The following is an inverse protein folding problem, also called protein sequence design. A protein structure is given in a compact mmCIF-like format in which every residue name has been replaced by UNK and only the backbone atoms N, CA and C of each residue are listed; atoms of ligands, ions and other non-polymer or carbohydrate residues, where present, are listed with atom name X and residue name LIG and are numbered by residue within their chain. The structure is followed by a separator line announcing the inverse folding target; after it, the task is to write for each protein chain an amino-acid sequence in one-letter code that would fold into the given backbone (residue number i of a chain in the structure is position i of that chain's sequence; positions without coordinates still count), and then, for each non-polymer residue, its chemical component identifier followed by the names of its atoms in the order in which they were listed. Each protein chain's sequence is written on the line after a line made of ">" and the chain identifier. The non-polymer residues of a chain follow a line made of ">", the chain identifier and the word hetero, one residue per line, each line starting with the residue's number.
data_IF_820662059094
#
_entry.id   IF_820662059094
#
_cell.length_a   1.000
_cell.length_b   1.000
_cell.length_c   1.000
_cell.angle_alpha   90.00
_cell.angle_beta   90.00
_cell.angle_gamma   90.00
#
_symmetry.space_group_name_H-M   'P 1'
#
loop_
_entity.id
_entity.type
_entity.pdbx_description
1 polymer ?
#
# COMPACT_ATOMS: atom_id res chain seq x y z
N UNK A 1 -3.54 27.67 6.98
CA UNK A 1 -2.83 26.50 7.76
C UNK A 1 -2.55 26.61 9.10
N UNK A 2 -1.95 28.32 9.72
CA UNK A 2 -1.95 28.16 11.11
C UNK A 2 -2.88 27.83 12.08
N UNK A 3 -4.26 27.79 11.60
CA UNK A 3 -6.01 27.35 12.43
C UNK A 3 -6.03 26.51 12.80
N UNK A 4 -5.59 25.25 11.95
CA UNK A 4 -5.90 23.73 11.79
C UNK A 4 -5.23 23.33 12.86
N UNK A 5 -4.05 23.94 12.81
CA UNK A 5 -3.17 23.44 13.88
C UNK A 5 -3.22 23.83 15.31
N UNK A 6 -4.10 24.73 15.19
CA UNK A 6 -4.83 25.51 16.87
C UNK A 6 -5.79 24.61 17.35
N UNK A 7 -6.75 23.91 16.42
CA UNK A 7 -7.85 23.30 17.29
C UNK A 7 -6.88 22.30 17.42
N UNK A 8 -6.68 21.27 17.29
CA UNK A 8 -5.40 20.25 16.72
C UNK A 8 -4.68 20.19 18.16
N UNK A 9 -4.11 21.73 18.66
CA UNK A 9 -3.40 21.41 20.22
C UNK A 9 -4.66 21.63 21.07
N UNK A 10 -6.03 22.45 20.98
CA UNK A 10 -7.09 22.22 21.78
C UNK A 10 -7.34 20.81 22.46
N UNK A 11 -7.65 20.04 21.44
CA UNK A 11 -8.25 19.10 21.14
C UNK A 11 -7.48 17.82 22.05
N UNK A 12 -5.74 17.73 21.92
CA UNK A 12 -5.13 17.15 22.76
C UNK A 12 -4.63 17.59 24.44
N UNK A 13 -5.40 19.08 24.19
CA UNK A 13 -5.13 20.16 25.79
C UNK A 13 -6.47 19.53 26.50
N UNK A 14 -7.59 19.25 26.48
CA UNK A 14 -8.78 18.17 26.57
C UNK A 14 -8.41 16.98 27.10
N UNK A 15 -7.87 16.13 26.15
CA UNK A 15 -7.62 15.01 26.37
C UNK A 15 -6.45 14.34 27.37
N UNK A 16 -5.66 15.04 27.73
CA UNK A 16 -4.57 15.29 28.93
C UNK A 16 -5.26 15.02 30.22
N UNK A 17 -6.01 15.55 30.64
CA UNK A 17 -7.05 15.76 31.98
C UNK A 17 -7.79 14.10 32.18
N UNK A 18 -7.54 12.98 31.53
CA UNK A 18 -8.24 11.44 32.44
C UNK A 18 -6.99 11.01 32.50
N UNK A 19 -5.93 11.42 33.29
CA UNK A 19 -5.39 10.20 34.09
C UNK A 19 -6.07 9.85 35.43
N UNK A 20 -6.01 8.89 35.03
CA UNK A 20 -7.15 7.66 36.07
C UNK A 20 -7.44 6.88 35.86
N UNK A 21 -6.63 5.37 35.59
CA UNK A 21 -6.08 4.18 35.25
C UNK A 21 -6.84 4.29 33.70
N UNK A 22 -5.38 4.19 33.02
CA UNK A 22 -5.68 3.63 31.88
C UNK A 22 -6.26 2.33 31.35
N UNK A 23 -7.04 2.52 30.24
CA UNK A 23 -7.43 2.11 29.63
C UNK A 23 -6.89 1.22 28.68
N UNK A 24 -6.78 -0.07 28.44
CA UNK A 24 -6.28 -0.91 27.12
C UNK A 24 -6.50 -0.26 25.83
N UNK A 25 -7.76 0.52 25.60
CA UNK A 25 -8.08 1.71 24.61
C UNK A 25 -7.33 2.55 24.92
N UNK A 26 -7.28 3.25 25.64
CA UNK A 26 -6.14 4.59 26.10
C UNK A 26 -4.78 4.48 25.58
N UNK A 27 -4.32 3.01 26.09
CA UNK A 27 -2.94 2.92 25.77
C UNK A 27 -2.78 2.51 24.13
N UNK A 28 -3.57 1.94 23.28
CA UNK A 28 -3.49 1.50 21.89
C UNK A 28 -3.59 3.22 21.12
N UNK A 29 -4.79 3.75 21.81
CA UNK A 29 -4.80 5.60 21.33
C UNK A 29 -3.69 6.15 21.09
N UNK A 30 -3.11 5.95 22.49
CA UNK A 30 -1.53 6.81 22.33
C UNK A 30 -0.01 6.26 22.22
N UNK A 31 -0.71 4.91 21.59
CA UNK A 31 0.53 4.40 21.19
C UNK A 31 0.35 4.85 19.35
N UNK A 32 -0.98 5.13 18.74
CA UNK A 32 -1.32 5.48 17.70
C UNK A 32 -0.61 6.96 17.34
N UNK A 33 -1.25 7.63 18.58
CA UNK A 33 -1.10 9.20 18.62
C UNK A 33 0.50 9.61 18.56
N UNK A 34 1.11 8.48 19.43
CA UNK A 34 2.19 9.04 19.43
C UNK A 34 3.44 8.53 18.02
N UNK A 35 2.84 7.51 17.51
CA UNK A 35 3.43 7.07 16.51
C UNK A 35 3.64 8.08 14.98
N UNK A 36 2.07 8.77 14.89
CA UNK A 36 1.78 10.24 13.74
C UNK A 36 2.58 11.33 14.36
N UNK A 37 2.90 11.71 16.12
CA UNK A 37 3.59 12.44 16.20
C UNK A 37 5.03 12.37 16.02
N UNK A 38 5.83 11.06 15.32
CA UNK A 38 7.10 11.09 15.16
C UNK A 38 7.72 11.57 13.85
N UNK A 39 8.30 12.12 13.65
CA UNK A 39 8.42 13.18 12.41
C UNK A 39 9.61 12.73 11.64
N UNK A 40 10.52 11.69 12.16
CA UNK A 40 11.02 10.34 11.59
C UNK A 40 11.08 8.76 11.87
N UNK A 41 10.34 8.09 11.14
CA UNK A 41 10.62 6.54 11.23
C UNK A 41 10.54 5.79 10.04
N UNK A 42 11.01 4.42 10.73
CA UNK A 42 10.87 3.22 9.20
C UNK A 42 9.94 2.33 9.81
N UNK A 43 9.29 1.86 8.78
CA UNK A 43 8.37 1.14 9.22
C UNK A 43 8.74 -0.09 8.08
N UNK A 44 8.50 -1.52 8.91
CA UNK A 44 8.29 -3.14 7.48
C UNK A 44 7.18 -3.41 8.11
N UNK A 45 6.33 -3.69 7.02
CA UNK A 45 5.12 -4.44 6.95
C UNK A 45 5.06 -5.21 5.88
N UNK A 46 5.06 -6.73 6.59
CA UNK A 46 5.06 -8.07 6.05
C UNK A 46 3.24 -8.89 5.92
N UNK A 47 3.53 -9.26 4.92
CA UNK A 47 2.49 -9.99 4.80
C UNK A 47 2.75 -11.23 4.29
N UNK A 48 1.72 -12.23 4.84
CA UNK A 48 2.31 -13.74 5.13
C UNK A 48 0.23 -14.57 4.75
N UNK A 49 0.52 -15.68 3.65
CA UNK A 49 -0.17 -16.26 3.56
C UNK A 49 0.09 -18.06 4.82
N UNK A 50 -1.24 -17.98 5.60
CA UNK A 50 -0.65 -19.09 6.97
C UNK A 50 -1.89 -20.26 6.64
N UNK A 51 -2.53 -20.51 5.84
CA UNK A 51 -3.34 -21.03 5.33
C UNK A 51 -4.85 -20.61 4.28
N UNK A 52 -4.53 -21.75 3.22
CA UNK A 52 -5.88 -21.34 2.09
C UNK A 52 -6.42 -22.55 1.47
N UNK A 53 -7.90 -22.51 1.83
CA UNK A 53 -8.22 -24.03 1.54
C UNK A 53 -8.29 -24.60 -0.05
N UNK A 54 -8.70 -26.10 -0.34
CA UNK A 54 -8.25 -26.30 -1.93
C UNK A 54 -9.09 -25.57 -2.79
N UNK A 55 -10.21 -24.88 -2.39
CA UNK A 55 -11.25 -24.12 -3.46
C UNK A 55 -10.27 -23.32 -3.97
N UNK A 56 -9.68 -22.06 -2.85
CA UNK A 56 -8.86 -21.02 -3.22
C UNK A 56 -7.44 -21.65 -3.86
N UNK A 57 -7.06 -22.82 -3.84
CA UNK A 57 -5.60 -23.19 -4.42
C UNK A 57 -5.83 -23.38 -5.38
N UNK A 58 -7.03 -24.04 -5.84
CA UNK A 58 -7.61 -24.59 -7.35
C UNK A 58 -7.74 -23.34 -8.02
N UNK A 59 -7.62 -22.24 -8.14
CA UNK A 59 -7.84 -21.13 -8.82
C UNK A 59 -6.54 -20.08 -8.92
N UNK A 60 -5.33 -20.46 -7.87
CA UNK A 60 -4.11 -19.67 -7.89
C UNK A 60 -3.65 -20.52 -9.27
N UNK A 61 -3.92 -22.11 -9.36
CA UNK A 61 -3.37 -22.77 -10.45
C UNK A 61 -2.45 -24.47 -9.71
N UNK A 62 -2.32 -25.32 -11.09
CA UNK A 62 -1.88 -26.25 -10.21
C UNK A 62 -0.57 -26.36 -9.49
N UNK A 63 0.43 -25.27 -10.30
CA UNK A 63 1.91 -25.21 -10.10
C UNK A 63 1.59 -24.21 -8.54
N UNK A 64 0.82 -23.80 -8.09
CA UNK A 64 1.14 -22.96 -6.72
C UNK A 64 0.66 -24.07 -5.62
N UNK A 65 1.40 -24.68 -5.14
CA UNK A 65 1.43 -25.18 -3.79
C UNK A 65 0.83 -24.54 -2.10
N UNK A 66 0.21 -24.90 -1.34
CA UNK A 66 0.15 -24.10 0.32
C UNK A 66 1.11 -24.04 0.82
N UNK A 67 2.31 -25.01 0.91
CA UNK A 67 4.03 -24.42 1.24
C UNK A 67 4.83 -24.20 0.48
N UNK A 68 4.78 -23.57 -0.62
CA UNK A 68 5.23 -22.61 -1.13
C UNK A 68 4.15 -21.21 -0.96
N UNK A 69 2.98 -21.32 -0.89
CA UNK A 69 2.72 -19.74 -0.43
C UNK A 69 3.20 -19.05 0.99
N UNK A 70 2.91 -20.11 2.10
CA UNK A 70 3.36 -20.25 3.24
C UNK A 70 5.24 -19.57 3.47
N UNK A 71 5.58 -20.35 2.39
CA UNK A 71 7.42 -19.87 2.43
C UNK A 71 7.33 -18.30 1.77
N UNK A 72 6.55 -17.99 1.14
CA UNK A 72 6.63 -16.60 -0.19
C UNK A 72 6.03 -15.57 1.18
N UNK A 73 6.54 -14.81 0.87
CA UNK A 73 5.77 -13.29 1.76
C UNK A 73 6.10 -11.78 0.67
N UNK A 74 4.89 -11.15 1.02
CA UNK A 74 4.95 -9.77 0.64
C UNK A 74 5.45 -8.86 1.63
N UNK A 75 6.80 -8.02 1.52
CA UNK A 75 7.40 -6.89 2.31
C UNK A 75 7.28 -5.63 1.77
N UNK A 76 6.79 -4.45 2.71
CA UNK A 76 6.54 -3.29 2.44
C UNK A 76 7.51 -1.91 3.44
N UNK A 77 8.65 -1.64 3.30
CA UNK A 77 9.32 -1.29 3.94
C UNK A 77 9.46 0.11 3.62
N UNK A 78 9.11 1.33 4.33
CA UNK A 78 9.07 3.07 4.63
C UNK A 78 9.59 3.25 5.12
N UNK A 79 10.75 4.59 4.63
CA UNK A 79 11.14 5.72 5.70
C UNK A 79 10.78 7.01 5.72
N UNK A 80 10.02 7.13 6.41
CA UNK A 80 9.49 8.88 6.18
C UNK A 80 10.26 10.03 7.08
N UNK A 81 10.67 10.85 6.41
CA UNK A 81 10.95 11.97 7.18
C UNK A 81 10.28 13.54 6.55
N UNK A 82 9.61 13.49 7.29
CA UNK A 82 8.64 15.09 7.49
C UNK A 82 9.10 16.18 7.80
N UNK A 83 10.52 16.32 8.06
CA UNK A 83 11.10 17.50 7.79
C UNK A 83 11.50 17.85 6.46
N UNK A 84 11.89 16.94 5.54
CA UNK A 84 12.40 16.66 4.22
C UNK A 84 10.95 16.80 3.23
N UNK A 85 9.92 16.23 3.82
CA UNK A 85 8.56 15.77 3.02
C UNK A 85 8.75 15.24 2.43
N UNK A 86 9.65 14.00 2.77
CA UNK A 86 10.60 12.87 1.49
C UNK A 86 10.05 11.45 2.52
N UNK A 87 9.61 10.70 1.61
CA UNK A 87 10.08 9.09 1.99
C UNK A 87 10.33 8.07 1.01
N UNK A 88 11.07 7.25 1.35
CA UNK A 88 12.01 6.14 0.72
C UNK A 88 11.04 4.39 1.37
N UNK A 89 10.45 3.89 -0.25
CA UNK A 89 9.93 3.14 0.23
C UNK A 89 10.67 1.44 -0.65
N UNK A 90 10.46 0.35 0.02
CA UNK A 90 10.63 -1.14 -0.77
C UNK A 90 9.67 -2.17 -0.70
N UNK A 91 9.16 -2.23 -2.02
CA UNK A 91 7.98 -2.72 -2.14
C UNK A 91 8.60 -4.57 -2.66
N UNK A 92 8.67 -5.17 -1.84
CA UNK A 92 9.09 -6.50 -2.43
C UNK A 92 8.50 -7.88 -2.29
N UNK A 93 8.55 -8.99 -3.18
CA UNK A 93 8.06 -9.86 -3.29
C UNK A 93 8.64 -11.19 -3.36
N UNK A 94 8.89 -11.73 -2.43
CA UNK A 94 9.68 -13.16 -2.10
C UNK A 94 8.82 -14.45 -2.45
N UNK A 95 8.78 -15.33 -3.64
CA UNK A 95 8.49 -16.16 -4.30
C UNK A 95 9.25 -17.38 -3.81
N UNK A 96 8.78 -18.58 -2.82
CA UNK A 96 9.76 -19.67 -2.79
C UNK A 96 8.82 -20.46 -3.52
N UNK A 97 8.60 -20.79 -4.75
CA UNK A 97 8.00 -21.92 -5.44
C UNK A 97 9.46 -22.62 -6.28
N UNK A 98 8.98 -23.62 -7.28
CA UNK A 98 10.04 -23.81 -8.05
C UNK A 98 10.94 -23.38 -8.93
N UNK A 99 10.35 -22.13 -9.26
CA UNK A 99 11.01 -20.76 -9.50
C UNK A 99 11.11 -20.06 -8.78
N UNK A 100 11.78 -19.81 -8.33
CA UNK A 100 12.26 -19.12 -7.07
C UNK A 100 12.09 -17.84 -7.31
N UNK A 101 11.44 -16.71 -7.10
CA UNK A 101 11.48 -15.31 -7.84
C UNK A 101 11.78 -14.19 -6.31
N UNK A 102 12.71 -13.13 -6.66
CA UNK A 102 12.79 -12.80 -5.26
C UNK A 102 13.14 -11.17 -6.47
N UNK A 103 11.82 -9.92 -6.32
CA UNK A 103 11.81 -8.92 -6.53
C UNK A 103 11.50 -7.42 -6.14
N UNK A 104 12.55 -6.86 -6.02
CA UNK A 104 12.37 -5.56 -4.57
C UNK A 104 12.55 -4.56 -5.84
N UNK A 105 11.37 -3.15 -5.68
CA UNK A 105 11.07 -2.19 -6.63
C UNK A 105 11.09 -1.11 -5.15
N UNK A 106 12.02 -0.25 -5.33
CA UNK A 106 11.96 1.46 -4.29
C UNK A 106 11.29 2.39 -4.57
N UNK A 107 11.18 3.00 -4.20
CA UNK A 107 10.11 4.88 -4.48
C UNK A 107 10.90 5.60 -3.72
N UNK A 108 11.50 6.68 -4.30
CA UNK A 108 11.28 8.13 -3.00
C UNK A 108 10.22 8.74 -3.28
N UNK A 109 9.34 9.11 -2.50
CA UNK A 109 8.31 9.91 -2.81
C UNK A 109 8.43 11.13 -2.10
N UNK A 110 7.91 12.46 -2.62
CA UNK A 110 8.06 13.95 -1.67
C UNK A 110 6.32 13.92 -1.52
N UNK A 111 6.20 14.15 -0.22
CA UNK A 111 4.95 13.92 0.70
C UNK A 111 4.44 15.60 0.60
N UNK A 112 5.18 16.51 0.11
CA UNK A 112 4.62 17.60 -0.24
C UNK A 112 4.00 17.64 -1.54
N UNK A 113 4.02 17.25 -2.44
CA UNK A 113 3.12 17.70 -3.81
C UNK A 113 3.31 15.77 -4.58
N UNK A 114 3.09 14.47 -3.54
CA UNK A 114 3.15 13.71 -4.00
C UNK A 114 3.75 12.66 -4.93
N UNK A 115 4.94 13.16 -5.56
CA UNK A 115 5.57 12.86 -7.07
C UNK A 115 6.37 11.36 -6.14
N UNK A 116 6.12 10.42 -7.07
CA UNK A 116 7.15 9.02 -6.87
C UNK A 116 7.75 8.82 -7.88
N UNK A 117 8.99 8.67 -7.84
CA UNK A 117 10.65 8.46 -8.37
C UNK A 117 10.84 6.97 -8.06
N UNK A 118 11.19 6.42 -9.38
CA UNK A 118 11.69 4.44 -9.25
C UNK A 118 12.93 4.24 -9.53
N UNK A 119 13.49 4.64 -8.84
CA UNK A 119 15.37 3.99 -9.26
C UNK A 119 14.98 3.17 -10.61
N UNK A 120 15.80 3.90 -11.74
CA UNK A 120 15.99 2.83 -12.81
C UNK A 120 16.52 1.32 -12.45
N UNK A 121 18.05 1.56 -11.90
CA UNK A 121 18.58 0.53 -11.02
C UNK A 121 17.62 -0.27 -11.20
N UNK A 122 16.52 -0.42 -9.78
CA UNK A 122 15.99 -1.47 -9.80
C UNK A 122 15.58 -2.20 -10.75
N UNK A 123 15.29 -2.25 -12.45
CA UNK A 123 14.90 -2.92 -13.20
C UNK A 123 16.33 -3.56 -13.37
N UNK A 124 17.37 -2.69 -13.41
CA UNK A 124 18.87 -3.64 -14.02
C UNK A 124 19.21 -4.92 -12.88
N UNK A 125 18.65 -4.94 -11.39
CA UNK A 125 19.22 -5.34 -10.86
C UNK A 125 18.15 -6.93 -10.21
N UNK A 126 17.16 -6.44 -10.69
CA UNK A 126 15.85 -7.16 -11.01
C UNK A 126 16.39 -8.24 -12.25
N UNK A 127 16.60 -8.02 -13.06
CA UNK A 127 16.63 -8.57 -14.58
C UNK A 127 16.74 -9.61 -14.07
N UNK A 128 17.23 -10.52 -13.96
CA UNK A 128 16.89 -12.12 -13.83
C UNK A 128 15.60 -12.16 -13.40
N UNK A 129 15.00 -11.77 -12.37
CA UNK A 129 13.72 -11.38 -11.94
C UNK A 129 12.57 -11.24 -12.97
N UNK A 130 12.39 -10.76 -12.99
CA UNK A 130 11.83 -9.46 -14.03
C UNK A 130 11.57 -10.90 -15.70
N UNK A 131 12.95 -11.05 -15.93
CA UNK A 131 12.83 -11.90 -17.30
C UNK A 131 12.37 -13.34 -17.16
N UNK A 132 12.51 -13.88 -15.45
CA UNK A 132 11.89 -15.06 -15.64
C UNK A 132 10.29 -15.39 -15.13
N UNK A 133 9.98 -14.19 -15.01
CA UNK A 133 8.16 -14.18 -15.51
C UNK A 133 7.74 -13.72 -16.71
N UNK A 134 8.41 -13.05 -17.61
CA UNK A 134 8.22 -12.71 -18.95
C UNK A 134 8.19 -14.23 -19.65
N UNK A 135 7.01 -14.29 -21.02
CA UNK A 135 7.35 -14.61 -22.10
C UNK A 135 9.32 -14.71 -22.59
N UNK A 136 9.64 -16.07 -23.12
CA UNK A 136 10.63 -16.03 -23.45
C UNK A 136 11.62 -14.73 -24.37
N UNK A 137 10.23 -14.41 -25.88
CA UNK A 137 10.31 -13.27 -26.94
C UNK A 137 10.06 -11.77 -26.17
N UNK A 138 9.60 -11.61 -24.77
CA UNK A 138 9.84 -10.73 -24.08
C UNK A 138 10.68 -10.20 -23.08
N UNK A 139 10.56 -11.52 -22.49
CA UNK A 139 12.01 -11.77 -21.87
C UNK A 139 13.53 -11.10 -22.64
N UNK A 140 13.79 -11.72 -23.61
CA UNK A 140 14.68 -11.25 -24.42
C UNK A 140 14.61 -9.57 -25.16
N UNK A 141 13.61 -9.16 -25.66
CA UNK A 141 13.21 -7.85 -25.65
C UNK A 141 13.77 -6.90 -24.24
N UNK A 142 12.95 -7.30 -23.22
CA UNK A 142 13.33 -6.48 -22.10
C UNK A 142 14.98 -6.37 -21.71
N UNK A 143 15.39 -7.57 -21.90
CA UNK A 143 17.29 -7.54 -21.39
C UNK A 143 17.57 -6.89 -22.44
N UNK A 144 17.84 -6.71 -23.91
CA UNK A 144 18.32 -5.94 -24.84
C UNK A 144 17.58 -4.45 -24.79
N UNK A 145 16.56 -4.08 -24.17
CA UNK A 145 16.25 -2.73 -23.77
C UNK A 145 17.47 -2.57 -22.95
N UNK A 146 17.52 -3.31 -21.66
CA UNK A 146 17.96 -2.38 -20.60
C UNK A 146 19.55 -2.80 -21.47
N UNK A 147 20.38 -3.49 -22.34
CA UNK A 147 21.99 -3.23 -22.63
C UNK A 147 21.87 -2.27 -23.50
N UNK A 148 20.79 -1.46 -24.35
CA UNK A 148 20.93 -0.34 -25.40
C UNK A 148 20.63 0.96 -24.12
N UNK A 149 19.99 0.86 -23.60
CA UNK A 149 19.81 2.15 -22.31
C UNK A 149 20.46 2.13 -21.50
N UNK A 150 21.88 1.71 -20.86
CA UNK A 150 22.35 1.68 -19.87
C UNK A 150 22.95 2.95 -19.02
N UNK A 151 22.94 4.06 -19.66
CA UNK A 151 22.80 5.36 -19.38
C UNK A 151 21.91 5.79 -18.56
N UNK A 152 20.57 5.59 -18.77
CA UNK A 152 19.92 5.72 -18.06
C UNK A 152 19.77 4.57 -16.71
N UNK A 153 20.56 4.08 -16.17
CA UNK A 153 20.69 3.03 -14.91
C UNK A 153 20.56 3.60 -13.61
N UNK A 154 21.59 4.68 -13.79
CA UNK A 154 21.90 5.62 -12.77
C UNK A 154 20.80 6.90 -12.66
N UNK A 155 19.67 6.82 -13.33
CA UNK A 155 18.91 7.63 -13.33
C UNK A 155 17.29 6.96 -12.65
N UNK A 156 15.62 7.99 -11.97
CA UNK A 156 14.92 7.88 -11.81
C UNK A 156 13.87 7.79 -12.74
N UNK A 157 13.07 6.90 -13.01
CA UNK A 157 11.34 7.25 -13.22
C UNK A 157 10.55 7.76 -12.56
N UNK A 158 9.86 9.42 -13.08
CA UNK A 158 8.90 10.28 -12.33
C UNK A 158 7.22 8.96 -12.64
N UNK A 159 7.11 8.40 -11.59
CA UNK A 159 5.81 7.04 -12.05
C UNK A 159 4.45 7.79 -12.60
N UNK A 160 3.72 8.91 -12.44
CA UNK A 160 3.00 9.64 -13.23
C UNK A 160 2.89 9.87 -14.84
N UNK A 161 4.55 11.05 -14.68
CA UNK A 161 4.78 10.92 -16.10
C UNK A 161 5.42 9.63 -17.19
N UNK A 162 5.83 8.39 -16.93
CA UNK A 162 5.76 7.74 -17.30
C UNK A 162 4.17 6.46 -17.43
N UNK A 163 3.63 6.90 -16.75
CA UNK A 163 1.99 6.56 -16.67
C UNK A 163 1.46 7.12 -17.93
N UNK A 164 1.63 8.61 -17.53
CA UNK A 164 1.29 9.40 -18.89
C UNK A 164 1.83 8.96 -20.21
N UNK A 165 2.82 8.69 -20.30
CA UNK A 165 3.55 8.30 -21.96
C UNK A 165 2.95 6.37 -22.37
N UNK A 166 2.98 5.72 -21.56
CA UNK A 166 2.74 4.30 -21.47
C UNK A 166 0.81 4.67 -22.57
N UNK A 167 -0.14 5.22 -21.43
CA UNK A 167 -1.29 5.57 -21.62
C UNK A 167 -1.50 6.53 -22.99
N UNK A 168 -0.42 7.36 -23.54
CA UNK A 168 0.02 7.57 -24.58
C UNK A 168 -0.94 9.11 -24.68
N UNK A 169 -1.02 9.57 -23.12
CA UNK A 169 -1.14 10.76 -22.96
C UNK A 169 -0.01 11.76 -23.09
N UNK A 170 -0.65 12.92 -22.94
CA UNK A 170 0.84 14.32 -23.25
C UNK A 170 1.30 14.18 -21.99
N UNK A 171 2.37 13.78 -21.77
CA UNK A 171 3.25 14.40 -20.61
C UNK A 171 2.91 15.94 -20.01
N UNK A 172 2.25 16.21 -18.91
CA UNK A 172 1.75 17.60 -18.42
C UNK A 172 2.21 17.35 -17.10
N UNK A 173 3.33 18.48 -16.69
CA UNK A 173 3.79 18.00 -15.34
C UNK A 173 3.13 19.28 -14.49
N UNK A 174 1.79 19.94 -15.15
CA UNK A 174 0.48 20.39 -14.43
C UNK A 174 -0.51 18.83 -13.64
N UNK A 175 -0.79 18.36 -15.15
CA UNK A 175 -1.48 17.12 -14.99
C UNK A 175 -1.03 16.39 -13.75
N UNK A 176 0.46 15.93 -13.97
CA UNK A 176 1.41 15.00 -12.56
C UNK A 176 1.24 15.55 -11.84
N UNK A 177 1.43 17.06 -11.27
CA UNK A 177 0.63 17.39 -10.02
C UNK A 177 -0.42 17.37 -9.02
N UNK A 178 -1.36 17.70 -10.38
CA UNK A 178 -2.73 16.98 -9.84
C UNK A 178 -3.12 15.86 -9.39
N UNK A 179 -2.34 14.97 -10.29
CA UNK A 179 -2.74 13.51 -9.92
C UNK A 179 -2.02 13.13 -7.86
N UNK A 180 -0.79 13.64 -8.00
CA UNK A 180 -0.09 13.40 -7.00
C UNK A 180 -0.99 14.20 -5.95
N UNK A 181 -1.27 15.32 -5.69
CA UNK A 181 -1.98 16.05 -4.93
C UNK A 181 -3.65 15.27 -4.93
N UNK A 182 -3.97 14.73 -5.91
CA UNK A 182 -5.70 13.90 -5.30
C UNK A 182 -5.31 12.43 -4.27
N UNK A 183 -4.04 11.65 -4.84
CA UNK A 183 -3.43 10.61 -4.16
C UNK A 183 -3.02 10.57 -2.85
N UNK A 184 -2.16 11.77 -2.86
CA UNK A 184 -2.52 12.41 -1.30
C UNK A 184 -3.60 12.64 -0.52
N UNK A 185 -4.21 13.32 -1.26
CA UNK A 185 -5.61 13.37 -0.18
C UNK A 185 -6.28 12.26 -0.04
N UNK A 186 -6.05 11.46 -0.42
CA UNK A 186 -6.92 10.08 -0.65
C UNK A 186 -6.50 8.84 0.72
N UNK A 187 -4.83 9.18 0.51
CA UNK A 187 -4.07 8.32 1.76
C UNK A 187 -4.39 8.70 2.97
N UNK A 188 -4.72 10.55 3.21
CA UNK A 188 -5.30 11.22 4.40
C UNK A 188 -6.06 10.84 4.41
N UNK A 189 -7.02 10.81 3.35
CA UNK A 189 -8.24 10.60 3.89
C UNK A 189 -8.78 8.86 4.27
N UNK A 190 -8.63 8.23 4.01
CA UNK A 190 -8.42 6.80 4.27
C UNK A 190 -7.60 6.77 5.68
N UNK A 191 -6.76 7.03 6.02
CA UNK A 191 -5.99 6.79 7.19
C UNK A 191 -6.88 7.87 8.46
N UNK A 192 -7.55 8.94 8.08
CA UNK A 192 -8.47 10.03 9.18
C UNK A 192 -9.74 8.88 9.40
N UNK A 193 -10.14 8.25 8.36
CA UNK A 193 -11.03 7.10 8.52
C UNK A 193 -11.21 6.09 9.29
N UNK A 194 -10.10 5.75 8.87
CA UNK A 194 -9.51 4.45 9.87
C UNK A 194 -9.19 4.90 11.44
N UNK A 195 -8.76 5.46 11.86
CA UNK A 195 -8.18 6.37 12.98
C UNK A 195 -9.31 6.43 14.36
N UNK A 196 -10.52 7.28 13.03
CA UNK A 196 -11.40 7.33 13.81
C UNK A 196 -12.61 6.35 14.15
N UNK A 197 -12.56 5.53 13.14
CA UNK A 197 -13.51 4.73 13.53
C UNK A 197 -12.79 3.60 14.76
N UNK A 198 -11.57 3.22 14.91
CA UNK A 198 -10.84 2.42 15.68
C UNK A 198 -10.92 3.52 17.28
N UNK A 199 -10.67 4.91 17.11
CA UNK A 199 -10.74 5.27 18.32
C UNK A 199 -12.22 5.76 18.88
N UNK A 200 -13.54 5.37 17.91
CA UNK A 200 -14.96 5.30 18.37
C UNK A 200 -15.40 4.06 19.00
N UNK A 201 -14.33 2.89 19.04
CA UNK A 201 -14.45 1.78 19.46
C UNK A 201 -15.01 1.65 20.89
N UNK A 202 -15.88 1.20 21.21
CA UNK A 202 -16.21 0.89 22.97
C UNK A 202 -14.67 -0.04 23.81
N UNK A 203 -14.34 0.79 24.46
CA UNK A 203 -13.45 -0.15 25.62
C UNK A 203 -13.28 -1.82 25.77
N UNK A 204 -14.76 -2.59 25.26
CA UNK A 204 -14.79 -3.84 25.64
C UNK A 204 -13.93 -4.65 24.51
N UNK A 205 -13.65 -3.66 23.59
CA UNK A 205 -12.96 -4.49 22.26
C UNK A 205 -11.36 -4.25 21.96
N UNK A 206 -10.84 -4.05 23.70
CA UNK A 206 -9.12 -3.71 23.50
C UNK A 206 -9.28 -4.58 25.24
N UNK A 207 -8.49 -5.68 24.68
CA UNK A 207 -7.82 -6.13 25.69
C UNK A 207 -6.06 -6.36 26.08
N UNK A 208 -6.52 -6.14 27.34
CA UNK A 208 -4.15 -6.15 27.52
C UNK A 208 -4.19 -7.37 27.75
N UNK A 209 -2.95 -8.49 27.27
CA UNK A 209 -2.41 -9.34 27.58
C UNK A 209 -1.19 -9.23 28.97
N UNK A 210 -0.97 -10.04 29.36
CA UNK A 210 0.28 -10.41 30.75
C UNK A 210 1.63 -9.60 30.07
N UNK A 211 1.80 -9.51 28.82
CA UNK A 211 3.19 -9.13 28.13
C UNK A 211 2.65 -7.56 27.74
N UNK A 212 2.18 -6.89 28.47
CA UNK A 212 1.24 -5.40 28.08
C UNK A 212 0.59 -5.62 26.40
N UNK A 213 0.64 -5.94 25.77
CA UNK A 213 0.15 -6.50 24.63
C UNK A 213 -1.27 -5.87 24.83
N UNK A 214 -1.73 -5.13 23.47
CA UNK A 214 -3.44 -4.73 23.79
C UNK A 214 -3.51 -5.58 21.78
N UNK A 215 -4.72 -6.55 22.34
CA UNK A 215 -5.60 -6.81 21.74
C UNK A 215 -6.78 -6.27 21.35
N UNK A 216 -6.81 -5.41 19.95
CA UNK A 216 -7.90 -5.24 19.31
C UNK A 216 -8.67 -6.18 18.41
N UNK A 217 -10.02 -6.73 18.63
CA UNK A 217 -11.00 -7.76 18.20
C UNK A 217 -11.99 -7.14 17.25
N UNK A 218 -11.97 -7.26 16.19
CA UNK A 218 -13.29 -6.61 15.07
C UNK A 218 -14.28 -8.30 14.76
N UNK A 219 -15.38 -7.58 15.03
CA UNK A 219 -16.21 -8.89 14.39
C UNK A 219 -16.17 -8.57 12.44
N UNK A 220 -16.74 -9.67 12.22
CA UNK A 220 -17.15 -9.19 10.73
C UNK A 220 -18.34 -7.85 10.48
N UNK A 221 -19.11 -7.59 10.86
CA UNK A 221 -19.86 -6.50 11.18
C UNK A 221 -19.14 -5.29 10.95
N UNK A 222 -18.03 -5.17 12.32
CA UNK A 222 -17.29 -4.20 12.40
C UNK A 222 -16.00 -4.22 11.62
N UNK A 223 -16.01 -4.97 10.99
CA UNK A 223 -14.79 -4.75 9.59
C UNK A 223 -15.82 -4.45 8.56
N UNK A 224 -16.77 -5.08 8.48
CA UNK A 224 -17.76 -4.30 7.51
C UNK A 224 -18.08 -2.83 7.24
N UNK A 225 -18.33 -2.53 8.27
CA UNK A 225 -18.40 -0.81 8.99
C UNK A 225 -17.18 0.09 8.96
N UNK A 226 -16.02 -0.57 9.17
CA UNK A 226 -14.88 -0.04 9.06
C UNK A 226 -14.91 0.42 7.67
N UNK A 227 -14.63 -0.69 6.64
CA UNK A 227 -14.60 -0.43 4.84
C UNK A 227 -15.67 -0.08 4.61
N UNK A 228 -17.00 0.10 5.02
CA UNK A 228 -17.78 1.35 4.43
C UNK A 228 -17.52 2.43 5.02
N UNK A 229 -17.09 2.91 6.19
CA UNK A 229 -16.54 4.09 6.18
C UNK A 229 -15.84 4.89 5.60
N UNK A 230 -14.52 3.65 5.73
CA UNK A 230 -13.62 4.43 4.79
C UNK A 230 -13.95 4.62 2.88
N UNK A 231 -14.95 4.00 2.84
CA UNK A 231 -15.25 4.06 0.99
C UNK A 231 -16.11 5.46 1.06
N UNK A 232 -17.13 6.01 2.55
CA UNK A 232 -17.82 6.39 2.00
C UNK A 232 -16.79 7.89 2.47
N UNK A 233 -16.30 7.95 3.24
CA UNK A 233 -15.10 9.49 3.28
C UNK A 233 -14.43 9.53 1.74
N UNK A 234 -14.01 8.53 1.16
CA UNK A 234 -13.82 8.59 -0.45
C UNK A 234 -14.26 8.96 -1.13
N UNK A 235 -15.58 8.59 -0.94
CA UNK A 235 -16.76 8.95 -2.01
C UNK A 235 -17.34 10.85 -1.79
N UNK A 236 -17.33 10.98 -0.59
CA UNK A 236 -17.66 12.49 -0.26
C UNK A 236 -16.55 13.28 -1.09
N UNK A 237 -15.23 13.30 -0.91
CA UNK A 237 -14.44 14.33 -1.26
C UNK A 237 -14.04 14.15 -2.93
N UNK A 238 -14.62 13.18 -3.40
CA UNK A 238 -14.32 13.19 -5.51
C UNK A 238 -13.65 13.06 -5.79
N UNK A 239 -11.71 12.73 -4.86
CA UNK A 239 -10.12 13.09 -5.18
C UNK A 239 -10.41 11.66 -6.00
N UNK A 240 -10.87 10.20 -5.30
CA UNK A 240 -10.98 9.17 -6.12
C UNK A 240 -11.20 9.12 -7.69
N UNK A 241 -12.50 9.70 -7.42
CA UNK A 241 -13.42 10.17 -9.07
C UNK A 241 -12.18 10.53 -10.00
N UNK A 242 -11.74 12.00 -9.98
CA UNK A 242 -10.64 12.90 -10.13
C UNK A 242 -9.49 12.12 -10.74
N UNK A 243 -8.76 11.09 -9.97
CA UNK A 243 -7.83 10.57 -9.88
C UNK A 243 -7.80 9.78 -11.29
N UNK A 244 -8.71 9.02 -10.80
CA UNK A 244 -9.28 7.57 -11.77
C UNK A 244 -9.57 8.43 -13.49
N UNK A 245 -10.37 9.47 -13.26
CA UNK A 245 -10.57 10.26 -14.87
C UNK A 245 -9.34 10.77 -15.22
N UNK A 246 -7.96 11.27 -14.51
CA UNK A 246 -7.06 12.04 -15.50
C UNK A 246 -6.33 10.59 -15.22
N UNK A 247 -6.09 9.29 -14.78
CA UNK A 247 -5.52 8.18 -15.25
C UNK A 247 -5.62 7.62 -16.46
N UNK A 248 -7.12 7.25 -16.69
CA UNK A 248 -7.76 6.67 -17.52
C UNK A 248 -8.35 7.82 -18.93
N UNK A 249 -7.98 8.74 -18.66
CA UNK A 249 -8.24 9.92 -19.44
C UNK A 249 -9.68 10.23 -20.28
N UNK A 250 -9.89 9.74 -19.34
CA UNK A 250 -12.31 9.61 -18.93
C UNK A 250 -12.96 11.09 -18.44
N UNK A 251 -13.70 10.45 -18.97
CA UNK A 251 -14.90 11.66 -18.45
C UNK A 251 -14.78 11.63 -17.01
N UNK A 252 -15.20 12.61 -16.05
CA UNK A 252 -16.04 12.59 -14.68
C UNK A 252 -17.15 11.91 -14.40
N UNK A 253 -17.84 11.60 -15.46
CA UNK A 253 -18.97 11.04 -15.10
C UNK A 253 -18.50 9.19 -15.55
N UNK A 254 -17.85 8.73 -16.64
CA UNK A 254 -17.48 7.64 -16.93
C UNK A 254 -16.59 7.31 -15.70
N UNK A 255 -15.80 7.74 -14.98
CA UNK A 255 -14.79 7.87 -14.04
C UNK A 255 -15.53 7.76 -12.55
N UNK A 256 -16.40 8.12 -12.72
CA UNK A 256 -17.30 8.29 -11.61
C UNK A 256 -18.68 6.89 -11.63
N UNK A 257 -19.20 6.69 -12.92
CA UNK A 257 -19.54 5.35 -13.23
C UNK A 257 -18.54 3.69 -12.55
N UNK A 258 -17.39 3.83 -12.61
CA UNK A 258 -16.41 2.72 -12.87
C UNK A 258 -16.23 2.81 -10.96
N UNK A 259 -16.06 3.61 -10.20
CA UNK A 259 -16.06 3.96 -8.98
C UNK A 259 -17.22 3.55 -8.54
N UNK A 260 -18.22 3.99 -8.91
CA UNK A 260 -19.43 3.44 -7.91
C UNK A 260 -19.94 1.96 -7.81
N UNK A 261 -19.45 1.20 -9.30
CA UNK A 261 -19.98 -0.02 -9.38
C UNK A 261 -18.70 -0.61 -8.86
N UNK A 262 -17.43 -0.24 -8.48
CA UNK A 262 -16.75 -0.76 -7.43
C UNK A 262 -17.11 -1.07 -6.15
N UNK A 263 -17.20 0.36 -5.77
CA UNK A 263 -17.82 0.60 -4.41
C UNK A 263 -19.64 -0.77 -4.20
N UNK A 264 -20.30 -0.57 -5.26
CA UNK A 264 -21.23 -1.59 -5.27
C UNK A 264 -20.91 -3.25 -5.07
N UNK A 265 -20.04 -3.49 -5.73
CA UNK A 265 -19.52 -4.65 -6.04
C UNK A 265 -18.69 -4.93 -4.60
N UNK A 266 -17.86 -4.14 -3.99
CA UNK A 266 -17.16 -4.01 -2.65
C UNK A 266 -18.92 -4.11 -1.16
N UNK A 267 -19.48 -3.52 -1.47
CA UNK A 267 -20.69 -3.39 -0.14
C UNK A 267 -21.01 -4.81 -0.51
N UNK A 268 -21.17 -5.28 -1.83
CA UNK A 268 -22.46 -6.26 -1.59
C UNK A 268 -21.28 -7.37 -1.19
N UNK A 269 -20.49 -7.35 -1.59
CA UNK A 269 -19.21 -8.79 -0.99
C UNK A 269 -19.91 -8.77 0.73
N UNK A 270 -19.49 -7.80 1.37
CA UNK A 270 -19.61 -7.12 2.28
C UNK A 270 -20.45 -7.51 3.13
N UNK A 271 -21.92 -7.18 2.37
CA UNK A 271 -23.30 -7.62 2.95
C UNK A 271 -23.60 -9.28 2.99
N UNK A 272 -22.74 -9.66 1.72
CA UNK A 272 -22.81 -10.99 2.14
C UNK A 272 -22.25 -11.91 3.25
N UNK A 273 -21.39 -11.77 3.39
CA UNK A 273 -20.54 -11.76 4.53
C UNK A 273 -21.02 -11.57 5.89
N UNK A 274 -21.56 -10.54 6.37
CA UNK A 274 -22.10 -9.98 7.38
C UNK A 274 -23.65 -10.67 7.53
N UNK A 275 -23.93 -11.32 6.60
CA UNK A 275 -25.33 -11.70 6.52
C UNK A 275 -25.83 -13.28 6.37
N UNK A 276 -24.19 -13.92 6.61
CA UNK A 276 -24.34 -15.62 6.00
C UNK A 276 -23.27 -15.84 7.54
N UNK A 277 -24.57 -16.35 8.33
CA UNK A 277 -24.15 -17.23 9.68
C UNK A 277 -23.48 -18.53 9.35
N UNK A 278 -23.01 -19.11 8.74
CA UNK A 278 -22.08 -20.13 8.09
C UNK A 278 -20.72 -19.54 7.70
N UNK A 279 -20.79 -17.87 7.83
CA UNK A 279 -19.46 -17.48 7.00
C UNK A 279 -18.85 -16.94 8.96
N UNK A 280 -17.89 -16.84 8.46
CA UNK A 280 -16.87 -16.38 9.95
C UNK A 280 -15.75 -15.19 9.20
N UNK A 281 -15.69 -13.87 9.94
CA UNK A 281 -14.63 -13.70 9.89
C UNK A 281 -13.83 -12.77 11.05
N UNK A 282 -12.77 -13.13 11.98
CA UNK A 282 -11.97 -12.75 12.42
C UNK A 282 -11.10 -12.48 12.52
N UNK A 283 -10.87 -11.00 13.06
CA UNK A 283 -10.13 -9.86 12.31
C UNK A 283 -8.92 -9.66 14.39
N UNK A 284 -8.11 -9.78 14.17
CA UNK A 284 -7.25 -9.30 15.64
C UNK A 284 -6.27 -8.46 15.01
N UNK A 285 -5.75 -7.24 15.71
CA UNK A 285 -4.75 -6.70 16.05
C UNK A 285 -4.04 -6.84 17.38
N UNK A 286 -3.17 -7.01 17.70
CA UNK A 286 -2.14 -7.08 18.43
C UNK A 286 -0.97 -5.95 18.07
N UNK A 287 -1.36 -4.74 19.05
CA UNK A 287 -0.12 -4.28 19.19
C UNK A 287 1.08 -3.90 20.40
N UNK A 288 2.26 -3.82 20.40
CA UNK A 288 2.84 -3.69 21.42
C UNK A 288 3.43 -2.45 21.53
N UNK A 289 2.84 -1.62 22.88
CA UNK A 289 2.91 -0.28 22.71
C UNK A 289 4.51 -0.02 23.06
N UNK A 290 5.16 1.25 22.64
CA UNK A 290 6.76 1.36 22.77
C UNK A 290 6.85 2.93 23.46
N UNK A 291 7.18 3.32 24.53
CA UNK A 291 7.51 4.84 24.76
C UNK A 291 7.70 5.71 24.10
N UNK A 292 8.71 5.51 22.63
CA UNK A 292 9.23 6.24 21.75
C UNK A 292 8.76 6.23 20.83
N UNK A 293 8.49 5.02 19.99
CA UNK A 293 8.29 4.81 18.59
C UNK A 293 6.29 4.62 18.61
N UNK A 294 5.83 4.70 19.80
CA UNK A 294 4.51 4.58 19.71
C UNK A 294 4.11 2.86 19.73
N UNK A 295 4.89 2.22 19.19
CA UNK A 295 4.35 0.96 18.88
C UNK A 295 5.75 0.33 18.67
N UNK A 296 6.48 -1.26 19.17
CA UNK A 296 7.15 -1.89 18.39
C UNK A 296 6.79 -2.38 17.37
N UNK A 297 5.70 -3.28 17.43
CA UNK A 297 5.74 -4.50 16.57
C UNK A 297 3.55 -4.26 16.75
N UNK A 298 3.00 -4.34 15.47
CA UNK A 298 2.02 -4.76 14.95
C UNK A 298 1.37 -6.24 14.32
N UNK A 299 0.61 -6.58 14.92
CA UNK A 299 0.12 -7.90 13.73
C UNK A 299 -1.14 -8.16 13.86
N UNK A 300 -1.63 -8.25 12.44
CA UNK A 300 -2.69 -8.07 11.91
C UNK A 300 -3.28 -9.61 11.51
N UNK A 301 -4.14 -10.14 12.72
CA UNK A 301 -4.24 -11.56 12.24
C UNK A 301 -5.59 -11.29 11.39
N UNK A 302 -5.93 -12.40 10.41
CA UNK A 302 -7.48 -12.08 9.81
C UNK A 302 -7.61 -14.05 9.54
N UNK A 303 -8.38 -14.39 10.30
CA UNK A 303 -9.03 -15.56 9.56
C UNK A 303 -10.35 -15.80 9.25
N UNK A 304 -10.59 -16.14 7.82
CA UNK A 304 -11.94 -16.33 7.31
C UNK A 304 -12.65 -17.98 7.21
N UNK A 305 -13.66 -18.38 7.53
CA UNK A 305 -13.97 -19.75 7.38
C UNK A 305 -15.72 -19.56 6.78
N UNK A 306 -15.96 -20.77 5.75
CA UNK A 306 -17.56 -20.64 5.64
C UNK A 306 -17.66 -22.30 5.73
N UNK A 307 -18.10 -22.29 6.98
CA UNK A 307 -18.52 -23.80 7.44
C UNK A 307 -19.13 -24.55 6.43
N UNK A 308 -19.89 -23.96 5.02
CA UNK A 308 -20.75 -24.16 4.02
C UNK A 308 -19.74 -25.41 2.77
N UNK A 309 -19.09 -24.50 2.49
CA UNK A 309 -18.05 -24.30 1.50
C UNK A 309 -16.79 -25.15 2.36
N UNK A 310 -16.53 -25.16 3.38
CA UNK A 310 -14.68 -25.56 3.80
C UNK A 310 -14.05 -25.27 3.37
N UNK A 311 -14.35 -23.16 2.59
CA UNK A 311 -13.51 -22.72 2.56
C UNK A 311 -13.28 -22.12 3.74
N UNK A 312 -11.66 -21.19 3.29
CA UNK A 312 -10.75 -20.94 5.01
C UNK A 312 -9.76 -20.11 4.18
N UNK A 313 -8.80 -19.17 4.58
CA UNK A 313 -8.28 -18.02 4.53
C UNK A 313 -7.65 -17.64 5.85
N UNK A 314 -6.41 -18.17 5.81
CA UNK A 314 -5.85 -17.37 7.09
C UNK A 314 -4.15 -16.35 6.96
N UNK A 315 -4.47 -14.88 7.18
CA UNK A 315 -3.29 -14.23 6.70
C UNK A 315 -2.73 -13.75 8.04
N UNK A 316 -1.48 -13.29 8.10
CA UNK A 316 -0.98 -12.66 9.10
C UNK A 316 -0.48 -11.33 8.17
N UNK A 317 -0.53 -10.15 8.69
CA UNK A 317 0.19 -8.76 8.68
C UNK A 317 1.00 -8.29 9.51
N UNK A 318 2.55 -8.49 9.70
CA UNK A 318 3.37 -7.94 10.94
C UNK A 318 3.43 -6.10 10.54
N UNK A 319 4.10 -5.39 11.14
CA UNK A 319 4.37 -3.85 10.86
C UNK A 319 4.83 -3.70 12.61
N UNK A 320 6.42 -3.70 11.54
CA UNK A 320 7.42 -3.68 12.57
C UNK A 320 8.23 -2.06 12.25
N UNK A 321 8.25 -1.32 13.30
CA UNK A 321 8.90 -0.06 13.86
C UNK A 321 9.97 0.27 14.05
N UNK A 322 10.64 0.05 13.26
CA UNK A 322 12.04 -0.21 12.91
C UNK A 322 13.53 1.10 13.56
N UNK A 323 14.19 1.23 13.59
CA UNK A 323 14.91 2.28 13.58
C UNK A 323 15.34 2.99 12.41
N UNK A 324 15.07 4.57 12.44
CA UNK A 324 14.82 5.29 11.32
C UNK A 324 16.04 5.41 10.15
N UNK A 325 16.19 4.57 9.56
CA UNK A 325 16.46 4.31 7.76
C UNK A 325 16.72 6.11 6.85
N UNK A 326 17.78 6.82 7.05
CA UNK A 326 17.70 8.50 6.54
C UNK A 326 17.37 7.92 5.13
N UNK A 327 16.30 8.67 4.45
CA UNK A 327 16.16 8.43 3.34
C UNK A 327 16.66 9.23 2.65
N UNK A 328 16.99 9.04 1.25
CA UNK A 328 17.78 9.10 0.33
C UNK A 328 17.63 10.43 -0.35
N UNK A 329 18.63 11.49 -1.26
CA UNK A 329 17.81 13.07 -1.22
C UNK A 329 16.93 12.94 -2.86
N UNK A 330 16.49 13.52 -2.96
CA UNK A 330 14.82 13.64 -4.53
C UNK A 330 16.44 13.74 -5.11
N UNK A 331 15.48 13.34 -6.57
CA UNK A 331 16.13 13.03 -7.73
C UNK A 331 16.20 14.81 -8.17
N UNK A 332 16.96 15.37 -9.38
CA UNK A 332 16.52 16.26 -9.63
C UNK A 332 17.14 16.29 -11.17
N UNK A 333 16.10 17.56 -11.99
CA UNK A 333 16.78 17.85 -13.40
C UNK A 333 17.07 16.72 -14.33
N UNK A 334 18.54 16.35 -14.36
CA UNK A 334 19.08 15.14 -15.40
C UNK A 334 19.44 13.77 -14.47
N UNK A 335 18.82 13.71 -13.19
CA UNK A 335 18.78 12.56 -12.45
C UNK A 335 17.65 11.76 -12.66
N UNK A 336 16.52 12.57 -13.58
CA UNK A 336 15.43 12.09 -14.39
C UNK A 336 15.31 12.34 -15.10
N UNK A 337 14.76 10.63 -15.62
CA UNK A 337 14.41 9.97 -17.22
C UNK A 337 13.58 11.10 -17.86
N UNK A 338 14.04 11.50 -19.11
CA UNK A 338 13.22 12.62 -19.97
C UNK A 338 12.28 11.77 -20.74
N UNK A 339 11.51 12.61 -21.38
CA UNK A 339 10.68 11.75 -21.84
C UNK A 339 11.27 11.27 -23.46
N UNK A 340 12.06 11.99 -24.02
CA UNK A 340 12.71 11.47 -25.21
C UNK A 340 13.88 10.39 -25.02
N UNK A 341 14.27 10.24 -23.37
CA UNK A 341 14.83 8.94 -23.31
C UNK A 341 14.02 8.16 -23.36
N UNK A 342 13.02 8.01 -22.49
CA UNK A 342 11.57 6.91 -22.03
C UNK A 342 11.59 6.65 -23.61
N UNK A 343 10.77 7.83 -24.58
CA UNK A 343 10.46 7.54 -25.92
C UNK A 343 11.11 6.59 -26.86
N UNK A 344 12.77 7.15 -26.58
CA UNK A 344 14.18 5.94 -27.26
C UNK A 344 14.04 4.88 -27.06
N UNK A 345 13.98 4.32 -25.06
CA UNK A 345 13.38 3.60 -24.98
C UNK A 345 12.56 2.35 -25.37
N UNK A 346 11.54 3.29 -25.38
CA UNK A 346 10.28 1.84 -25.87
C UNK A 346 10.50 2.03 -26.98
N UNK A 347 10.84 2.83 -28.08
CA UNK A 347 11.19 2.86 -29.65
C UNK A 347 12.26 1.61 -29.56
N UNK A 348 13.16 1.46 -29.10
CA UNK A 348 14.46 0.78 -29.40
C UNK A 348 13.38 -0.86 -29.32
N UNK A 349 12.20 -0.78 -27.96
CA UNK A 349 11.98 -2.38 -27.49
C UNK A 349 10.92 -2.50 -28.65
N UNK A 350 10.35 -1.59 -29.25
CA UNK A 350 9.32 -2.04 -30.55
C UNK A 350 9.90 -2.67 -31.81
N UNK A 351 11.15 -1.97 -31.87
CA UNK A 351 11.99 -2.26 -32.74
C UNK A 351 12.74 -3.66 -32.87
N UNK A 352 12.57 -3.96 -31.92
CA UNK A 352 13.25 -5.66 -31.42
C UNK A 352 11.88 -6.53 -31.50
N UNK A 353 11.08 -5.83 -30.84
CA UNK A 353 10.38 -6.82 -30.74
C UNK A 353 9.63 -7.20 -32.51
N UNK A 354 9.32 -6.31 -33.21
CA UNK A 354 8.90 -6.21 -35.08
C UNK A 354 9.63 -6.87 -35.54
N UNK A 355 11.61 -7.31 -35.05
CA UNK A 355 12.23 -7.69 -35.32
C UNK A 355 12.72 -9.16 -35.71
N UNK A 356 11.63 -9.41 -34.49
CA UNK A 356 12.08 -10.84 -34.19
C UNK A 356 10.68 -11.51 -34.12
N UNK A 357 9.29 -10.71 -34.87
CA UNK A 357 8.68 -11.56 -35.56
C UNK A 357 8.36 -11.79 -36.67
N UNK A 358 9.76 -11.45 -37.80
CA UNK A 358 9.62 -11.82 -39.30
C UNK A 358 10.67 -13.05 -38.51
#
# INVERSE_FOLDING_TARGET
>A
MKKAIMAATIFVLLLATLSGCSSPKSDFTAALQKTAENRQYTTNVTFQVNDLSEGYMKKLGPEIDLNQLKKSNIQYKISVDSDSASSYSASSIHWKGEKTFDLTIHALQNSDDGKAYIPVSDFYDATDSISSLLPASTAKIFNQVLEQNKDLESKYLNLFETIQNFSNQTIDTETVDRQAKELKKIEETAGIAIYSYLNDLDDKHFTSKDNDDIVLKLSKNEVSDLVNDVLTKLDDQGNVVALIAEIDGSTQKAAKKKWNTAQKDMQASLKKLTNNDAQTLDFNLTLTPDSKKGFSKAIITTNFEDTNTKDLMNFTTTIDMLDYEKVPPMPEGNEIVSKKELDKAISDGLKLYLSSAQ
#
